data_IF_874612089269
#
_entry.id   IF_874612089269
#
_cell.length_a   1.000
_cell.length_b   1.000
_cell.length_c   1.000
_cell.angle_alpha   90.00
_cell.angle_beta   90.00
_cell.angle_gamma   90.00
#
_symmetry.space_group_name_H-M   'P 1'
#
loop_
_entity.id
_entity.type
_entity.pdbx_description
1 polymer ?
#
# COMPACT_ATOMS: atom_id res chain seq x y z
N UNK A 1 0.68 -1.34 -34.90
CA UNK A 1 0.68 0.11 -35.94
C UNK A 1 0.43 0.75 -34.42
N UNK A 2 1.57 1.58 -33.90
CA UNK A 2 0.66 3.20 -33.13
C UNK A 2 0.71 4.38 -33.94
N UNK A 3 -0.36 4.56 -33.36
CA UNK A 3 -0.99 5.92 -33.95
C UNK A 3 -0.20 7.42 -33.08
N UNK A 4 0.16 8.32 -34.25
CA UNK A 4 0.45 9.45 -33.86
C UNK A 4 -0.22 10.15 -32.63
N UNK A 5 -1.43 9.84 -32.51
CA UNK A 5 -2.88 10.90 -32.08
C UNK A 5 -2.30 10.10 -30.65
N UNK A 6 -1.55 8.70 -30.67
CA UNK A 6 -1.80 7.94 -29.22
C UNK A 6 -0.18 7.42 -29.32
N UNK A 7 0.97 8.37 -28.88
CA UNK A 7 2.48 7.31 -28.85
C UNK A 7 1.71 6.43 -27.38
N UNK A 8 3.09 5.53 -27.65
CA UNK A 8 2.97 4.48 -26.99
C UNK A 8 4.37 4.70 -26.17
N UNK A 9 4.36 4.84 -24.47
CA UNK A 9 5.39 5.73 -23.85
C UNK A 9 6.07 4.47 -23.26
N UNK A 10 7.61 4.73 -23.31
CA UNK A 10 8.76 4.15 -22.76
C UNK A 10 9.56 4.58 -21.75
N UNK A 11 9.26 4.29 -20.67
CA UNK A 11 9.54 4.49 -19.29
C UNK A 11 10.46 3.52 -18.57
N UNK A 12 11.18 4.07 -18.15
CA UNK A 12 12.36 2.82 -17.12
C UNK A 12 11.90 2.99 -15.79
N UNK A 13 11.33 1.35 -15.81
CA UNK A 13 10.86 1.11 -14.45
C UNK A 13 11.87 1.77 -13.13
N UNK A 14 11.55 2.06 -12.08
CA UNK A 14 12.04 2.87 -10.72
C UNK A 14 11.90 1.47 -9.77
N UNK A 15 12.60 1.00 -9.75
CA UNK A 15 12.68 -0.19 -9.03
C UNK A 15 12.83 -0.13 -7.55
N UNK A 16 11.79 -0.64 -6.40
CA UNK A 16 12.43 -0.29 -5.06
C UNK A 16 11.91 0.95 -4.85
N UNK A 17 10.91 1.71 -5.62
CA UNK A 17 10.46 3.40 -5.08
C UNK A 17 9.50 3.41 -4.50
N UNK A 18 9.23 4.30 -3.96
CA UNK A 18 7.98 4.30 -2.77
C UNK A 18 7.38 5.31 -3.99
N UNK A 19 6.24 5.17 -3.84
CA UNK A 19 5.06 6.09 -4.76
C UNK A 19 4.37 6.50 -4.03
N UNK A 20 3.90 7.76 -4.32
CA UNK A 20 3.25 9.25 -3.58
C UNK A 20 1.99 9.76 -4.35
N UNK A 21 1.19 9.90 -3.90
CA UNK A 21 0.03 10.69 -4.33
C UNK A 21 -0.46 11.96 -3.79
N UNK A 22 -0.73 13.15 -4.26
CA UNK A 22 -0.68 14.46 -3.90
C UNK A 22 -2.30 14.64 -4.67
N UNK A 23 -3.52 15.05 -3.34
CA UNK A 23 -4.34 15.73 -4.11
C UNK A 23 -4.48 17.58 -3.61
N UNK A 24 -4.51 18.11 -4.54
CA UNK A 24 -4.58 19.30 -4.03
C UNK A 24 -5.46 20.02 -5.12
N UNK A 25 -6.17 21.29 -4.39
CA UNK A 25 -7.30 22.46 -5.60
C UNK A 25 -6.50 23.84 -5.52
N UNK A 26 -6.33 24.12 -6.81
CA UNK A 26 -5.73 25.08 -7.40
C UNK A 26 -7.02 26.20 -7.96
N UNK A 27 -6.73 27.57 -7.71
CA UNK A 27 -7.37 28.58 -7.73
C UNK A 27 -6.86 29.44 -8.89
N UNK A 28 -5.98 28.75 -9.76
CA UNK A 28 -5.17 29.84 -10.49
C UNK A 28 -4.35 30.48 -9.59
N UNK A 29 -4.49 31.16 -8.97
CA UNK A 29 -2.86 31.84 -8.15
C UNK A 29 -2.17 31.19 -6.98
N UNK A 30 -3.34 30.46 -5.92
CA UNK A 30 -2.61 29.75 -5.20
C UNK A 30 -3.40 28.05 -5.21
N UNK A 31 -2.31 26.86 -4.45
CA UNK A 31 -2.69 26.09 -4.32
C UNK A 31 -2.64 25.37 -2.75
N UNK A 32 -3.82 24.96 -2.28
CA UNK A 32 -4.11 24.14 -1.39
C UNK A 32 -3.73 22.91 -1.53
N UNK A 33 -2.70 22.42 -0.95
CA UNK A 33 -2.71 21.06 -0.46
C UNK A 33 -3.41 20.13 0.49
N UNK A 34 -4.26 19.47 -0.25
CA UNK A 34 -5.38 18.40 0.24
C UNK A 34 -4.82 17.68 1.46
N UNK A 35 -3.77 16.53 0.66
CA UNK A 35 -2.71 15.80 1.41
C UNK A 35 -1.86 15.14 0.35
N UNK A 36 -0.85 14.85 1.21
CA UNK A 36 0.76 13.63 0.58
C UNK A 36 0.32 12.22 1.68
N UNK A 37 0.01 11.83 0.14
CA UNK A 37 -0.08 10.07 0.70
C UNK A 37 1.04 9.43 0.44
N UNK A 38 1.64 8.35 0.98
CA UNK A 38 2.83 7.22 0.61
C UNK A 38 1.84 6.16 0.21
N UNK A 39 2.22 5.52 -0.47
CA UNK A 39 1.98 4.21 -0.82
C UNK A 39 2.59 3.04 -0.04
N UNK A 40 2.28 1.88 0.21
CA UNK A 40 2.73 0.82 1.23
C UNK A 40 2.97 0.05 0.19
N UNK A 41 2.66 -0.42 -1.12
CA UNK A 41 3.25 -0.87 -2.19
C UNK A 41 4.17 0.06 -2.91
N UNK A 42 5.26 -0.89 -3.46
CA UNK A 42 6.37 0.07 -4.57
C UNK A 42 5.64 0.27 -5.54
N UNK A 43 6.52 1.65 -6.72
CA UNK A 43 6.06 2.32 -7.86
C UNK A 43 5.87 0.34 -8.43
N UNK A 44 4.53 0.34 -9.37
CA UNK A 44 4.79 -0.56 -10.33
C UNK A 44 3.53 -1.86 -10.08
N UNK A 45 3.37 -1.46 -8.37
CA UNK A 45 1.54 -2.06 -8.46
C UNK A 45 0.78 -0.44 -8.72
N UNK A 46 -0.11 -0.32 -9.06
CA UNK A 46 -0.77 0.72 -10.38
C UNK A 46 -1.82 1.30 -8.51
N UNK A 47 -2.17 2.40 -8.23
CA UNK A 47 -1.97 3.44 -6.99
C UNK A 47 -3.46 3.02 -6.55
N UNK A 48 -4.48 2.65 -7.26
CA UNK A 48 -5.86 1.85 -7.19
C UNK A 48 -5.89 0.96 -6.40
N UNK A 49 -4.73 -0.34 -6.37
CA UNK A 49 -4.98 -1.75 -6.04
C UNK A 49 -3.30 -1.68 -4.68
N UNK A 50 -3.07 -0.35 -4.79
CA UNK A 50 -1.49 -0.05 -3.49
C UNK A 50 -2.84 0.45 -2.07
N UNK A 51 -2.17 -0.03 -0.84
CA UNK A 51 -2.52 0.41 0.17
C UNK A 51 -1.73 2.10 0.06
N UNK A 52 -2.73 3.05 0.94
CA UNK A 52 -1.34 4.49 1.13
C UNK A 52 -1.54 4.53 2.14
N UNK A 53 -1.00 5.72 3.14
CA UNK A 53 -0.96 6.16 4.05
C UNK A 53 -0.87 7.85 4.15
N UNK A 54 -1.60 8.36 5.07
CA UNK A 54 -1.38 9.50 5.49
C UNK A 54 -1.41 10.14 7.15
N UNK A 55 -0.42 10.74 7.54
CA UNK A 55 0.48 11.70 6.67
C UNK A 55 1.77 9.95 6.22
N UNK A 56 2.44 10.66 5.64
CA UNK A 56 3.98 9.65 5.03
C UNK A 56 4.61 9.10 6.10
N UNK A 57 4.72 8.25 6.18
CA UNK A 57 5.83 7.53 7.27
C UNK A 57 7.05 7.20 6.94
N UNK A 58 7.78 7.07 5.95
CA UNK A 58 9.33 7.14 5.68
C UNK A 58 10.09 8.36 5.13
N UNK A 59 8.87 8.88 4.55
CA UNK A 59 9.39 10.30 4.05
C UNK A 59 9.81 11.40 5.23
N UNK A 60 11.02 12.31 4.56
CA UNK A 60 12.06 13.43 5.12
C UNK A 60 10.67 14.73 5.60
N UNK A 61 10.68 15.59 6.40
CA UNK A 61 9.95 16.59 6.18
C UNK A 61 10.63 17.26 5.10
N UNK A 62 11.95 17.76 4.84
CA UNK A 62 12.37 17.80 3.51
C UNK A 62 11.68 17.32 1.84
N UNK A 63 11.78 16.30 2.38
CA UNK A 63 10.91 15.44 1.08
C UNK A 63 9.41 15.64 1.07
N UNK A 64 9.03 16.00 1.66
CA UNK A 64 7.34 16.30 2.29
C UNK A 64 7.05 17.42 1.21
N UNK A 65 8.15 18.65 1.90
CA UNK A 65 8.10 19.71 1.06
C UNK A 65 8.46 20.03 0.29
N UNK A 66 8.84 19.41 -0.85
CA UNK A 66 9.75 19.08 -2.10
C UNK A 66 8.75 18.66 -2.83
N UNK A 67 7.74 17.52 -2.70
CA UNK A 67 6.47 17.20 -3.43
C UNK A 67 5.64 18.46 -2.93
N UNK A 68 5.72 18.94 -2.29
CA UNK A 68 4.28 20.26 -2.55
C UNK A 68 5.11 21.11 -3.06
N UNK A 69 6.05 21.45 -2.80
CA UNK A 69 6.47 22.54 -4.22
C UNK A 69 6.15 22.04 -5.29
N UNK A 70 6.62 21.09 -5.64
CA UNK A 70 6.25 20.60 -6.79
C UNK A 70 5.08 20.45 -7.26
N UNK A 71 4.12 20.02 -6.69
CA UNK A 71 2.58 20.14 -6.81
C UNK A 71 2.40 21.45 -7.19
N UNK A 72 2.24 22.49 -6.33
CA UNK A 72 2.26 23.70 -6.70
C UNK A 72 2.95 24.30 -7.92
N UNK A 73 4.00 24.01 -8.35
CA UNK A 73 4.50 24.79 -9.53
C UNK A 73 3.89 24.27 -11.12
N UNK A 74 3.35 22.85 -10.63
CA UNK A 74 2.58 21.75 -11.63
C UNK A 74 1.77 22.30 -11.68
N UNK A 75 0.87 22.46 -10.62
CA UNK A 75 -0.85 23.21 -10.84
C UNK A 75 -1.04 24.26 -11.35
N UNK A 76 0.27 25.75 -11.14
CA UNK A 76 0.15 26.51 -11.83
C UNK A 76 0.51 26.62 -13.23
N UNK A 77 1.44 26.13 -13.59
CA UNK A 77 2.14 26.02 -14.87
C UNK A 77 0.62 25.02 -15.64
N UNK A 78 0.11 24.23 -15.46
CA UNK A 78 -1.33 23.57 -16.16
C UNK A 78 -2.58 24.29 -15.90
N UNK A 79 -2.43 25.63 -15.29
CA UNK A 79 -3.23 26.44 -15.23
C UNK A 79 -4.99 25.96 -14.71
N UNK A 80 -4.48 25.06 -13.52
CA UNK A 80 -5.74 24.07 -13.11
C UNK A 80 -6.83 25.37 -12.26
N UNK A 81 -7.79 25.20 -12.41
CA UNK A 81 -8.73 25.84 -12.07
C UNK A 81 -9.75 24.76 -11.06
N UNK A 82 -9.59 24.31 -9.67
CA UNK A 82 -10.25 23.24 -8.90
C UNK A 82 -9.63 21.79 -8.74
N UNK A 83 -9.35 20.98 -8.63
CA UNK A 83 -8.99 19.59 -8.63
C UNK A 83 -7.93 19.06 -9.44
N UNK A 84 -6.26 18.88 -8.68
CA UNK A 84 -5.53 18.21 -9.60
C UNK A 84 -5.21 17.12 -8.52
N UNK A 85 -4.86 15.92 -9.09
CA UNK A 85 -4.29 14.49 -8.69
C UNK A 85 -2.83 14.74 -9.21
N UNK A 86 -1.30 14.48 -8.46
CA UNK A 86 0.04 14.58 -9.00
C UNK A 86 0.69 13.19 -8.27
N UNK A 87 0.63 12.17 -9.22
CA UNK A 87 1.85 10.91 -8.68
C UNK A 87 3.28 10.95 -9.14
N UNK A 88 3.76 10.46 -7.98
CA UNK A 88 5.78 10.77 -7.65
C UNK A 88 5.77 9.08 -7.26
N UNK A 89 7.35 9.56 -7.77
CA UNK A 89 7.75 8.21 -6.97
C UNK A 89 9.23 8.54 -6.07
N UNK A 90 9.31 8.33 -5.07
CA UNK A 90 11.05 8.75 -4.76
C UNK A 90 12.17 7.68 -4.46
N UNK A 91 12.85 7.24 -5.44
CA UNK A 91 13.82 6.87 -5.62
C UNK A 91 15.37 7.02 -5.41
N UNK A 92 16.01 6.43 -4.74
CA UNK A 92 17.51 6.88 -4.36
C UNK A 92 17.35 8.20 -3.86
N UNK A 93 16.49 8.69 -2.90
CA UNK A 93 16.64 10.48 -2.59
C UNK A 93 15.69 11.29 -3.91
N UNK A 94 15.86 10.97 -5.06
CA UNK A 94 15.59 11.54 -5.91
C UNK A 94 13.68 10.93 -6.30
N UNK A 95 13.26 12.21 -5.72
CA UNK A 95 11.89 12.32 -6.65
C UNK A 95 11.56 12.73 -7.68
N UNK A 96 10.70 11.60 -8.51
CA UNK A 96 10.13 11.67 -10.00
C UNK A 96 8.64 12.01 -10.16
N UNK A 97 8.33 12.88 -10.97
CA UNK A 97 6.95 13.11 -11.57
C UNK A 97 6.41 11.60 -12.42
N UNK A 98 5.52 11.10 -11.88
CA UNK A 98 5.01 9.70 -13.25
C UNK A 98 4.10 10.65 -13.99
N UNK A 99 2.75 11.06 -12.96
CA UNK A 99 1.53 11.88 -13.92
C UNK A 99 1.13 12.99 -13.40
N UNK A 100 0.38 13.74 -13.94
CA UNK A 100 -0.59 14.32 -13.54
C UNK A 100 -2.21 14.45 -14.36
N UNK A 101 -3.21 14.45 -13.32
CA UNK A 101 -4.40 14.47 -13.34
C UNK A 101 -5.26 15.53 -13.30
N UNK A 102 -5.51 16.41 -14.46
CA UNK A 102 -5.81 17.93 -13.53
C UNK A 102 -7.24 17.67 -13.61
N UNK A 103 -7.68 16.76 -12.31
CA UNK A 103 -9.28 16.41 -12.33
C UNK A 103 -9.40 15.98 -10.95
N UNK A 104 -10.61 15.48 -10.56
CA UNK A 104 -10.52 14.63 -8.93
C UNK A 104 -10.33 13.32 -9.02
N UNK A 105 -9.37 12.67 -8.59
CA UNK A 105 -8.71 11.73 -8.47
C UNK A 105 -9.36 10.93 -7.48
N UNK A 106 -9.40 9.47 -7.59
CA UNK A 106 -10.75 8.57 -6.45
C UNK A 106 -9.82 9.02 -5.00
N UNK A 107 -8.79 9.34 -4.78
CA UNK A 107 -8.27 9.14 -3.35
C UNK A 107 -8.92 10.73 -2.82
N UNK A 108 -9.74 11.44 -3.50
CA UNK A 108 -9.63 12.72 -2.93
C UNK A 108 -11.08 12.61 -1.27
N UNK A 109 -11.94 11.35 -1.75
CA UNK A 109 -12.93 11.36 -0.71
C UNK A 109 -12.18 10.52 0.86
N UNK A 110 -11.43 9.57 -0.03
CA UNK A 110 -9.99 9.04 1.56
C UNK A 110 -9.20 10.57 2.06
N UNK A 111 -8.85 11.25 1.30
CA UNK A 111 -8.01 12.43 1.72
C UNK A 111 -9.09 13.91 2.76
N UNK A 112 -10.32 13.86 1.76
CA UNK A 112 -10.88 14.46 2.74
C UNK A 112 -11.48 14.01 3.91
N UNK A 113 -11.72 12.72 4.05
CA UNK A 113 -12.48 11.91 5.37
C UNK A 113 -10.97 12.27 6.65
N UNK A 114 -9.43 11.72 6.27
CA UNK A 114 -8.52 11.57 6.95
C UNK A 114 -8.01 13.18 7.32
N UNK A 115 -8.40 14.19 6.83
CA UNK A 115 -8.07 15.39 6.65
C UNK A 115 -8.92 16.62 7.50
N UNK A 116 -10.49 16.02 7.38
CA UNK A 116 -11.44 17.14 7.59
C UNK A 116 -11.78 18.10 6.58
N UNK A 117 -10.81 18.41 5.18
CA UNK A 117 -11.03 19.04 4.82
C UNK A 117 -11.97 18.79 3.31
N UNK A 118 -12.83 19.31 3.00
CA UNK A 118 -13.99 18.59 2.18
C UNK A 118 -13.93 19.36 0.86
N UNK A 119 -12.65 18.76 0.12
CA UNK A 119 -11.71 18.82 -0.71
C UNK A 119 -12.26 19.31 -2.44
N UNK A 120 -13.63 18.27 -2.43
CA UNK A 120 -14.33 18.46 -3.72
C UNK A 120 -15.40 19.36 -3.25
N UNK A 121 -15.62 19.82 -2.38
CA UNK A 121 -16.46 21.50 -1.84
C UNK A 121 -15.75 22.44 -1.82
N UNK A 122 -14.99 22.30 -1.62
CA UNK A 122 -13.60 23.56 -1.80
C UNK A 122 -13.58 23.89 -2.85
N UNK A 123 -12.96 22.67 -4.41
CA UNK A 123 -12.88 22.70 -5.33
C UNK A 123 -14.14 23.15 -6.27
N UNK A 124 -15.29 22.67 -6.08
CA UNK A 124 -16.44 23.07 -6.64
C UNK A 124 -17.19 24.71 -6.37
N UNK A 125 -16.43 25.16 -5.27
CA UNK A 125 -17.07 26.65 -4.82
C UNK A 125 -15.61 27.36 -5.95
N UNK A 126 -14.42 26.73 -5.99
CA UNK A 126 -13.22 27.52 -6.85
C UNK A 126 -13.44 27.65 -8.02
N UNK A 127 -14.14 26.39 -8.93
CA UNK A 127 -14.67 26.39 -10.45
C UNK A 127 -15.73 27.19 -10.71
N UNK A 128 -16.58 27.61 -9.57
CA UNK A 128 -17.67 28.78 -9.98
C UNK A 128 -16.70 30.04 -9.27
N UNK A 129 -15.61 30.18 -9.30
CA UNK A 129 -14.79 31.83 -9.48
C UNK A 129 -14.43 31.99 -8.04
N UNK A 130 -14.70 31.21 -6.77
CA UNK A 130 -13.86 31.71 -5.16
C UNK A 130 -12.81 31.37 -5.45
N UNK A 131 -12.30 32.44 -4.88
CA UNK A 131 -10.81 32.56 -4.28
C UNK A 131 -10.55 31.80 -3.24
N UNK A 132 -9.48 30.46 -2.77
CA UNK A 132 -9.09 30.09 -1.72
C UNK A 132 -8.85 31.15 -0.77
N UNK A 133 -8.34 32.19 -0.74
CA UNK A 133 -8.62 33.54 0.49
C UNK A 133 -8.97 33.11 0.29
N UNK A 134 -10.54 33.38 -0.26
CA UNK A 134 -11.96 33.85 0.28
C UNK A 134 -12.59 32.83 1.19
N UNK A 135 -12.11 31.79 1.25
CA UNK A 135 -13.21 30.38 1.62
C UNK A 135 -11.94 30.01 2.65
N UNK A 136 -11.21 30.67 2.94
CA UNK A 136 -10.33 30.44 4.59
C UNK A 136 -9.90 29.24 5.00
N UNK A 137 -9.67 28.21 4.22
CA UNK A 137 -8.87 26.78 4.18
C UNK A 137 -7.60 26.69 4.16
N UNK A 138 -6.61 26.26 5.18
CA UNK A 138 -5.51 26.31 5.01
C UNK A 138 -5.29 24.66 5.24
N UNK A 139 -3.59 24.48 4.60
CA UNK A 139 -3.11 23.16 4.90
C UNK A 139 -3.41 22.56 6.20
N UNK A 140 -3.70 21.69 6.40
CA UNK A 140 -3.77 20.81 7.80
C UNK A 140 -2.87 20.02 8.59
N UNK A 141 -2.10 20.13 9.38
CA UNK A 141 -1.15 19.35 10.14
C UNK A 141 -1.96 17.79 10.84
N UNK A 142 -1.61 17.07 10.54
CA UNK A 142 -2.41 15.77 10.97
C UNK A 142 -1.82 15.07 12.33
N UNK A 143 -2.43 15.00 12.89
CA UNK A 143 -1.93 14.24 14.21
C UNK A 143 -2.13 12.53 14.63
N UNK A 144 -3.09 12.11 13.83
CA UNK A 144 -3.47 10.91 13.47
C UNK A 144 -3.01 10.18 12.31
N UNK A 145 -2.76 8.91 11.93
CA UNK A 145 -2.47 8.29 10.80
C UNK A 145 -3.80 7.34 10.23
N UNK A 146 -4.37 7.95 9.12
CA UNK A 146 -5.26 7.36 8.31
C UNK A 146 -4.48 6.33 7.05
N UNK A 147 -4.79 5.10 7.17
CA UNK A 147 -4.99 3.97 6.17
C UNK A 147 -5.50 3.44 5.24
N UNK A 148 -5.68 3.98 4.04
CA UNK A 148 -6.51 3.45 2.95
C UNK A 148 -5.86 1.57 2.77
N UNK A 149 -7.01 1.14 2.67
CA UNK A 149 -6.87 -0.32 2.37
C UNK A 149 -7.71 -0.37 0.83
N UNK A 150 -7.41 -1.85 0.16
CA UNK A 150 -8.58 -1.82 -1.16
C UNK A 150 -9.09 -3.50 -0.71
N UNK A 151 -10.27 -3.55 -1.72
CA UNK A 151 -10.66 -5.14 -1.88
C UNK A 151 -10.54 -5.65 -2.91
N UNK A 152 -10.01 -6.38 -3.08
CA UNK A 152 -9.65 -7.18 -4.75
C UNK A 152 -10.83 -8.05 -4.68
N UNK A 153 -11.38 -8.31 -6.16
CA UNK A 153 -12.34 -9.21 -6.08
C UNK A 153 -11.58 -10.74 -6.24
N UNK A 154 -10.62 -11.24 -6.00
CA UNK A 154 -9.98 -12.60 -6.54
C UNK A 154 -10.64 -13.60 -5.23
N UNK A 155 -11.83 -13.38 -5.02
CA UNK A 155 -12.72 -15.03 -3.97
C UNK A 155 -13.24 -14.90 -5.04
N UNK A 156 -13.83 -14.12 -6.20
CA UNK A 156 -15.68 -13.99 -6.81
C UNK A 156 -14.55 -14.58 -8.26
N UNK A 157 -13.15 -14.67 -8.25
CA UNK A 157 -12.75 -14.93 -10.04
C UNK A 157 -11.69 -15.86 -10.09
N UNK A 158 -11.99 -17.38 -9.55
CA UNK A 158 -11.46 -18.08 -9.27
C UNK A 158 -10.70 -18.69 -10.53
N UNK A 159 -10.34 -18.65 -11.49
CA UNK A 159 -9.36 -18.71 -12.46
C UNK A 159 -8.58 -17.08 -12.94
N UNK A 160 -8.61 -16.32 -12.09
CA UNK A 160 -7.76 -15.24 -12.23
C UNK A 160 -6.69 -15.11 -11.39
N UNK A 161 -5.24 -15.32 -11.86
CA UNK A 161 -3.81 -14.76 -10.87
C UNK A 161 -4.21 -13.69 -10.03
N UNK A 162 -4.16 -14.05 -8.47
CA UNK A 162 -3.92 -13.15 -7.84
C UNK A 162 -2.49 -12.10 -7.69
N UNK A 163 -2.45 -11.22 -8.41
CA UNK A 163 -0.96 -10.86 -8.83
C UNK A 163 -1.49 -9.44 -9.11
N UNK A 164 -0.58 -8.74 -8.04
CA UNK A 164 -0.96 -7.04 -8.15
C UNK A 164 0.11 -6.64 -9.14
N UNK A 165 0.11 -5.54 -9.78
CA UNK A 165 0.96 -4.97 -10.78
C UNK A 165 -0.06 -3.44 -11.31
N UNK A 166 0.43 -3.35 -12.55
CA UNK A 166 0.22 -1.80 -13.04
C UNK A 166 -0.98 -1.49 -13.53
N UNK A 167 -1.87 -2.65 -13.73
CA UNK A 167 -3.43 -2.40 -14.08
C UNK A 167 -4.38 -2.49 -12.44
N UNK A 168 -4.77 -1.71 -12.63
CA UNK A 168 -5.96 -2.21 -11.21
C UNK A 168 -6.70 -3.20 -11.03
N UNK A 169 -7.07 -3.57 -10.09
CA UNK A 169 -8.11 -4.81 -10.19
C UNK A 169 -9.27 -4.89 -9.07
N UNK A 170 -8.87 -4.14 -8.02
CA UNK A 170 -9.69 -3.73 -6.94
C UNK A 170 -10.90 -3.33 -7.41
N UNK A 171 -12.03 -2.98 -6.47
CA UNK A 171 -13.35 -3.23 -6.57
C UNK A 171 -13.68 -1.83 -5.54
N UNK A 172 -12.96 -1.61 -4.48
CA UNK A 172 -13.37 -1.02 -3.17
C UNK A 172 -12.51 -0.81 -2.19
N UNK A 173 -12.72 -0.28 -1.56
CA UNK A 173 -11.33 0.46 -0.82
C UNK A 173 -12.32 0.56 0.58
N UNK A 174 -11.18 0.71 1.99
CA UNK A 174 -11.52 1.09 3.28
C UNK A 174 -10.58 1.55 3.88
N UNK A 175 -10.79 2.42 5.12
CA UNK A 175 -9.91 3.15 5.50
C UNK A 175 -9.86 2.94 7.44
N UNK A 176 -8.73 3.00 7.95
CA UNK A 176 -8.14 2.49 8.93
C UNK A 176 -7.50 3.68 9.76
N UNK A 177 -8.22 4.63 10.74
CA UNK A 177 -7.47 5.45 11.43
C UNK A 177 -6.82 4.97 12.88
N UNK A 178 -6.05 5.90 13.41
CA UNK A 178 -5.57 5.32 14.87
C UNK A 178 -4.45 6.60 14.62
N UNK A 179 -3.88 6.91 16.31
CA UNK A 179 -2.51 7.14 16.13
C UNK A 179 -1.33 6.43 15.81
N UNK A 180 -1.91 5.49 16.24
CA UNK A 180 -0.22 4.73 16.00
C UNK A 180 -0.46 4.00 14.91
N UNK A 181 0.52 3.90 13.41
CA UNK A 181 0.43 2.86 12.19
C UNK A 181 -0.01 2.26 11.99
N UNK A 182 1.05 0.79 13.08
CA UNK A 182 0.47 0.21 13.07
C UNK A 182 -1.00 -0.61 13.76
N UNK A 183 -1.91 -0.06 14.30
CA UNK A 183 -3.04 0.14 14.19
C UNK A 183 -3.81 0.47 13.55
N UNK A 184 -3.64 1.46 12.92
CA UNK A 184 -4.46 2.33 11.69
C UNK A 184 -4.18 0.93 10.45
N UNK A 185 -2.96 0.42 10.21
CA UNK A 185 -3.16 -0.61 9.14
C UNK A 185 -3.46 -1.44 9.38
N UNK A 186 -3.67 -2.60 10.70
CA UNK A 186 -4.29 -3.39 11.29
C UNK A 186 -6.03 -3.34 11.14
N UNK A 187 -6.29 -2.33 11.42
CA UNK A 187 -7.86 -2.06 11.24
C UNK A 187 -8.48 -1.73 9.82
N UNK A 188 -7.45 -1.04 9.01
CA UNK A 188 -7.65 -0.99 7.37
C UNK A 188 -7.55 -2.71 6.83
N UNK A 189 -6.61 -3.22 7.28
CA UNK A 189 -6.51 -4.74 6.91
C UNK A 189 -7.77 -5.48 7.33
N UNK A 190 -7.91 -5.95 8.60
CA UNK A 190 -9.10 -6.34 9.14
C UNK A 190 -10.75 -6.22 7.79
N UNK A 191 -10.74 -4.89 8.07
CA UNK A 191 -11.86 -4.21 6.94
C UNK A 191 -11.95 -4.22 5.85
N UNK A 192 -10.68 -5.03 5.06
CA UNK A 192 -10.73 -4.93 3.31
C UNK A 192 -10.78 -6.91 3.72
N UNK A 193 -11.36 -7.57 4.85
CA UNK A 193 -11.19 -9.13 4.88
C UNK A 193 -10.04 -9.75 4.92
N UNK A 194 -8.88 -8.68 4.98
CA UNK A 194 -7.60 -9.16 5.08
C UNK A 194 -6.78 -9.33 6.67
N UNK A 195 -7.42 -10.07 7.31
CA UNK A 195 -6.94 -9.64 9.21
C UNK A 195 -6.12 -10.56 9.51
N UNK A 196 -4.66 -9.97 9.84
CA UNK A 196 -3.77 -10.09 10.24
C UNK A 196 -3.95 -11.01 11.61
N UNK A 197 -3.46 -12.31 11.34
CA UNK A 197 -2.90 -13.16 12.69
C UNK A 197 -1.94 -12.10 14.07
N UNK A 198 -2.12 -12.59 15.01
CA UNK A 198 -1.19 -12.66 16.49
C UNK A 198 -0.68 -13.68 16.55
N UNK A 199 -0.54 -14.56 16.54
CA UNK A 199 0.22 -15.73 16.41
C UNK A 199 -0.05 -16.59 15.61
N UNK A 200 0.64 -17.64 15.56
CA UNK A 200 0.79 -19.04 15.16
C UNK A 200 1.94 -19.34 13.95
N UNK A 201 1.58 -19.84 12.71
CA UNK A 201 2.37 -20.01 11.52
C UNK A 201 2.42 -18.92 10.46
N UNK A 202 3.79 -18.57 9.86
CA UNK A 202 3.77 -17.92 8.69
C UNK A 202 4.46 -18.72 7.59
N UNK A 203 4.05 -18.93 6.70
CA UNK A 203 4.60 -19.23 5.40
C UNK A 203 5.28 -17.82 4.59
N UNK A 204 6.84 -18.10 4.34
CA UNK A 204 7.29 -16.78 3.76
C UNK A 204 7.98 -17.35 2.15
N UNK A 205 7.83 -16.93 1.31
CA UNK A 205 8.34 -17.50 -0.16
C UNK A 205 8.35 -16.31 -1.29
N UNK A 206 9.91 -16.01 -1.10
CA UNK A 206 10.58 -14.79 -1.86
C UNK A 206 11.84 -14.99 -3.42
N UNK A 207 11.96 -13.76 -3.82
CA UNK A 207 13.01 -14.37 -4.46
C UNK A 207 14.21 -13.69 -3.80
N UNK A 208 15.40 -14.02 -4.87
CA UNK A 208 16.89 -14.18 -3.82
C UNK A 208 17.16 -12.52 -3.82
N UNK A 209 16.66 -11.78 -4.70
CA UNK A 209 16.91 -10.25 -4.38
C UNK A 209 16.61 -9.61 -3.05
N UNK A 210 15.20 -10.24 -2.99
CA UNK A 210 14.35 -9.91 -1.58
C UNK A 210 14.75 -10.40 -0.77
N UNK A 211 15.87 -11.46 -0.56
CA UNK A 211 16.06 -11.82 1.17
C UNK A 211 16.96 -11.28 1.63
N UNK A 212 17.58 -9.70 1.37
CA UNK A 212 17.93 -9.21 2.29
C UNK A 212 17.06 -8.70 2.96
N UNK A 213 15.93 -7.80 2.00
CA UNK A 213 14.85 -7.22 2.52
C UNK A 213 13.82 -7.63 3.69
N UNK A 214 13.62 -8.84 3.30
CA UNK A 214 12.89 -9.68 3.86
C UNK A 214 13.51 -9.97 5.44
N UNK A 215 14.79 -10.34 5.67
CA UNK A 215 15.54 -10.71 6.89
C UNK A 215 15.03 -10.44 8.18
N UNK A 216 14.98 -9.00 7.80
CA UNK A 216 14.87 -7.83 9.58
C UNK A 216 13.21 -8.32 10.04
N UNK A 217 12.18 -8.48 8.62
CA UNK A 217 10.98 -8.98 8.80
C UNK A 217 10.51 -10.10 9.47
N UNK A 218 11.34 -11.16 8.58
CA UNK A 218 11.32 -12.35 9.68
C UNK A 218 11.83 -12.57 11.04
N UNK A 219 12.89 -12.02 11.24
CA UNK A 219 13.13 -11.75 12.62
C UNK A 219 11.93 -11.37 13.32
N UNK A 220 11.29 -10.52 13.25
CA UNK A 220 10.50 -9.47 13.75
C UNK A 220 9.80 -10.56 13.81
N UNK A 221 9.19 -11.37 12.97
CA UNK A 221 8.05 -12.08 12.79
C UNK A 221 8.17 -13.34 14.09
N UNK A 222 9.18 -13.86 13.80
CA UNK A 222 9.76 -14.99 15.03
C UNK A 222 10.42 -14.40 16.26
N UNK A 223 11.00 -13.25 16.62
CA UNK A 223 10.72 -12.56 17.91
C UNK A 223 9.10 -11.94 18.55
N UNK A 224 8.11 -11.71 17.67
CA UNK A 224 6.81 -11.76 18.09
C UNK A 224 6.55 -13.47 18.78
N UNK A 225 7.03 -14.45 17.98
CA UNK A 225 6.80 -15.68 18.69
C UNK A 225 6.03 -16.47 17.32
N UNK A 226 6.19 -15.91 16.45
CA UNK A 226 5.74 -16.71 15.23
C UNK A 226 6.70 -17.82 14.55
N UNK A 227 6.14 -19.33 14.15
CA UNK A 227 6.83 -20.14 13.39
C UNK A 227 7.17 -20.18 12.18
N UNK A 228 7.64 -19.96 12.11
CA UNK A 228 8.22 -19.39 10.70
C UNK A 228 8.32 -20.59 9.49
N UNK A 229 8.03 -20.83 8.12
CA UNK A 229 8.45 -21.79 7.32
C UNK A 229 8.27 -20.85 5.72
N UNK A 230 9.13 -21.56 5.04
CA UNK A 230 9.65 -21.50 3.71
C UNK A 230 9.84 -22.50 2.55
N UNK A 231 10.11 -22.13 1.36
CA UNK A 231 10.58 -22.94 0.61
C UNK A 231 11.99 -22.78 0.70
N UNK A 232 13.20 -23.62 0.08
CA UNK A 232 14.41 -24.81 0.27
C UNK A 232 15.43 -23.05 0.49
N UNK A 233 15.20 -22.12 -0.72
CA UNK A 233 16.26 -20.77 -1.03
C UNK A 233 15.66 -19.84 0.07
N UNK A 234 14.52 -19.53 0.89
CA UNK A 234 14.31 -19.04 2.14
C UNK A 234 14.86 -19.28 3.28
N UNK A 235 14.73 -20.87 3.47
CA UNK A 235 14.60 -21.60 5.15
C UNK A 235 17.01 -21.18 4.70
N UNK A 236 17.31 -21.58 3.74
CA UNK A 236 18.50 -21.32 3.88
C UNK A 236 19.20 -20.50 3.96
N UNK A 237 18.76 -19.33 3.39
CA UNK A 237 19.24 -18.05 3.82
C UNK A 237 18.66 -17.66 5.02
N UNK A 238 17.77 -17.69 5.59
CA UNK A 238 17.55 -17.42 6.90
C UNK A 238 18.12 -18.04 8.19
N UNK A 239 17.87 -19.51 7.69
CA UNK A 239 18.70 -20.46 8.95
C UNK A 239 20.73 -19.56 8.69
N UNK A 240 21.11 -19.64 7.81
CA UNK A 240 22.43 -18.31 7.50
C UNK A 240 22.98 -17.62 8.38
N UNK A 241 21.43 -16.81 8.76
CA UNK A 241 21.66 -15.21 9.50
C UNK A 241 21.21 -15.39 11.14
N UNK A 242 20.35 -16.74 11.47
CA UNK A 242 20.02 -17.18 12.69
C UNK A 242 18.82 -17.26 12.68
N UNK A 243 17.90 -17.31 11.93
CA UNK A 243 16.29 -17.26 11.70
C UNK A 243 15.97 -18.34 11.93
N UNK A 244 15.33 -19.01 12.94
CA UNK A 244 15.04 -20.41 12.65
C UNK A 244 13.79 -20.57 11.68
N UNK A 245 13.53 -21.50 10.42
CA UNK A 245 12.59 -21.60 9.70
C UNK A 245 12.49 -23.20 9.29
N UNK A 246 11.25 -23.32 9.46
CA UNK A 246 10.99 -25.11 8.75
C UNK A 246 11.00 -24.93 7.22
N UNK A 247 11.34 -26.05 6.80
CA UNK A 247 10.87 -26.64 5.13
C UNK A 247 9.93 -26.87 5.29
N UNK A 248 9.04 -25.83 3.83
CA UNK A 248 7.82 -26.72 3.09
C UNK A 248 8.45 -26.81 1.72
N UNK A 249 7.65 -27.84 0.96
CA UNK A 249 8.11 -28.01 -0.35
C UNK A 249 7.00 -27.38 -0.91
N UNK A 250 7.37 -27.15 -1.95
CA UNK A 250 6.89 -26.26 -3.80
C UNK A 250 5.58 -27.63 -4.06
N UNK A 251 4.26 -26.93 -4.52
CA UNK A 251 3.65 -27.68 -5.01
C UNK A 251 4.75 -28.70 -6.07
N UNK A 252 5.38 -28.51 -6.79
CA UNK A 252 5.93 -29.51 -8.00
C UNK A 252 6.91 -30.52 -6.87
N UNK A 253 7.06 -30.17 -5.69
CA UNK A 253 7.80 -31.13 -5.28
C UNK A 253 7.34 -32.75 -4.14
N UNK A 254 5.90 -32.07 -4.71
CA UNK A 254 5.14 -33.56 -3.53
C UNK A 254 4.93 -33.55 -2.09
N UNK A 255 3.90 -34.30 -1.93
CA UNK A 255 3.54 -33.94 -0.59
C UNK A 255 4.06 -34.79 0.76
N UNK A 256 4.25 -33.68 1.83
CA UNK A 256 3.24 -32.41 2.05
C UNK A 256 3.79 -31.72 1.21
N UNK A 257 3.14 -30.49 1.28
CA UNK A 257 3.59 -28.97 0.44
C UNK A 257 2.76 -28.00 1.08
N UNK A 258 2.77 -27.34 0.96
CA UNK A 258 2.39 -25.68 0.88
C UNK A 258 0.79 -25.81 0.86
N UNK A 259 0.64 -26.03 0.25
CA UNK A 259 -1.70 -26.26 -0.32
C UNK A 259 -1.79 -27.44 0.66
N UNK A 260 -1.47 -28.57 1.12
CA UNK A 260 -1.49 -29.34 2.02
C UNK A 260 -1.39 -28.74 3.69
N UNK A 261 -0.68 -27.75 3.81
CA UNK A 261 -0.06 -26.86 5.40
C UNK A 261 -1.47 -26.03 5.08
N UNK A 262 -1.90 -25.08 4.40
CA UNK A 262 -3.01 -24.44 3.82
C UNK A 262 -4.62 -25.18 4.11
N UNK A 263 -4.69 -26.20 3.67
CA UNK A 263 -5.52 -26.96 3.95
C UNK A 263 -5.68 -27.61 5.16
N UNK A 264 -4.63 -27.87 5.95
CA UNK A 264 -4.70 -28.30 7.14
C UNK A 264 -5.23 -27.13 8.54
N UNK A 265 -5.12 -25.88 7.93
CA UNK A 265 -4.85 -24.69 8.42
C UNK A 265 -4.04 -24.87 9.49
N UNK A 266 -2.75 -24.83 9.01
CA UNK A 266 -1.14 -25.31 9.61
C UNK A 266 -0.87 -23.91 9.37
N UNK A 267 -0.84 -22.84 8.88
CA UNK A 267 -0.48 -21.41 8.58
C UNK A 267 -1.47 -20.16 8.38
N UNK A 268 -1.51 -19.34 9.05
CA UNK A 268 -2.14 -18.03 9.72
C UNK A 268 -1.59 -17.52 8.87
N UNK A 269 -0.59 -16.34 8.12
CA UNK A 269 -0.24 -15.77 7.04
C UNK A 269 0.86 -16.16 6.17
N UNK A 270 0.47 -15.83 4.78
CA UNK A 270 1.32 -15.70 3.89
C UNK A 270 1.79 -15.13 3.05
N UNK A 271 3.07 -14.68 3.22
CA UNK A 271 4.27 -13.90 2.51
C UNK A 271 4.62 -14.27 1.58
N UNK A 272 4.37 -13.93 0.29
CA UNK A 272 4.44 -14.59 -0.96
C UNK A 272 4.90 -13.61 -2.29
N UNK A 273 5.62 -13.27 -2.51
CA UNK A 273 6.36 -12.03 -3.61
C UNK A 273 6.41 -12.93 -4.92
N UNK A 274 5.72 -12.39 -5.84
CA UNK A 274 5.64 -13.36 -7.31
C UNK A 274 7.39 -13.31 -7.82
N UNK A 275 7.98 -14.35 -8.30
CA UNK A 275 8.93 -14.42 -8.78
C UNK A 275 8.86 -14.76 -10.24
N UNK A 276 10.12 -14.91 -10.79
CA UNK A 276 10.14 -14.94 -12.44
C UNK A 276 8.96 -16.11 -13.09
N UNK A 277 8.82 -16.26 -14.53
CA UNK A 277 7.60 -16.46 -15.23
C UNK A 277 7.41 -18.12 -14.82
N UNK A 278 8.47 -18.72 -14.34
CA UNK A 278 8.66 -20.34 -14.08
C UNK A 278 8.00 -20.47 -12.76
N UNK A 279 7.76 -19.97 -11.62
CA UNK A 279 7.27 -19.87 -10.88
C UNK A 279 6.10 -19.30 -10.76
N UNK A 280 5.41 -18.62 -11.71
CA UNK A 280 4.05 -18.79 -11.91
C UNK A 280 2.86 -19.54 -11.60
N UNK A 281 3.31 -20.97 -12.18
CA UNK A 281 2.09 -21.85 -11.97
C UNK A 281 2.23 -22.26 -10.26
N UNK A 282 3.04 -22.50 -9.91
CA UNK A 282 3.35 -22.75 -8.10
C UNK A 282 2.67 -21.79 -7.42
N UNK A 283 2.99 -20.54 -7.59
CA UNK A 283 2.13 -19.22 -7.15
C UNK A 283 0.72 -18.97 -7.59
N UNK A 284 0.18 -19.55 -8.43
CA UNK A 284 -0.98 -19.43 -8.75
C UNK A 284 -1.75 -20.63 -7.79
N UNK A 285 -1.36 -21.45 -7.82
CA UNK A 285 -1.68 -22.91 -7.11
C UNK A 285 -1.79 -22.58 -5.81
N UNK A 286 -1.15 -21.83 -5.21
CA UNK A 286 -1.06 -21.46 -3.54
C UNK A 286 -1.69 -20.36 -3.33
N UNK A 287 -1.60 -19.41 -4.05
CA UNK A 287 -2.17 -18.66 -3.61
C UNK A 287 -3.61 -18.22 -3.70
N UNK A 288 -4.25 -18.99 -4.97
CA UNK A 288 -5.78 -19.53 -4.92
C UNK A 288 -5.98 -20.36 -3.53
N UNK A 289 -5.40 -21.04 -3.29
CA UNK A 289 -5.53 -22.46 -2.36
C UNK A 289 -5.59 -20.81 -0.58
N UNK A 290 -4.74 -20.17 -0.66
CA UNK A 290 -4.61 -19.16 0.56
C UNK A 290 -6.25 -18.36 0.15
N UNK A 291 -6.52 -17.75 -0.61
CA UNK A 291 -7.44 -17.09 -0.80
C UNK A 291 -9.02 -17.89 -0.49
N UNK A 292 -9.07 -18.95 -1.33
CA UNK A 292 -10.27 -20.33 -1.08
C UNK A 292 -9.87 -20.78 0.53
N UNK A 293 -9.38 -20.49 1.17
CA UNK A 293 -9.15 -20.93 2.87
C UNK A 293 -9.13 -19.73 3.87
N UNK A 294 -9.23 -18.36 3.02
CA UNK A 294 -9.49 -16.94 3.55
C UNK A 294 -8.24 -16.91 4.51
N UNK A 295 -7.21 -17.71 3.94
CA UNK A 295 -6.01 -16.99 5.31
C UNK A 295 -4.99 -15.76 4.52
N UNK A 296 -5.30 -14.84 5.44
CA UNK A 296 -4.79 -13.21 4.84
C UNK A 296 -3.40 -13.40 4.72
N UNK A 297 -3.11 -12.86 3.11
CA UNK A 297 -1.97 -12.39 2.82
C UNK A 297 -1.29 -11.23 2.38
N UNK A 298 0.32 -11.65 1.69
CA UNK A 298 0.68 -10.00 1.79
C UNK A 298 1.45 -10.64 0.50
N UNK A 299 1.51 -9.88 -0.89
CA UNK A 299 2.46 -9.82 -1.97
C UNK A 299 3.56 -9.23 -2.46
N UNK A 300 3.76 -8.36 -1.58
CA UNK A 300 5.03 -7.24 -1.46
C UNK A 300 6.09 -7.38 0.12
N UNK A 301 7.33 -6.65 -0.24
CA UNK A 301 8.09 -6.89 0.70
C UNK A 301 7.87 -5.28 1.58
N UNK A 302 7.21 -4.52 1.19
CA UNK A 302 6.83 -3.05 1.96
C UNK A 302 5.52 -3.64 2.68
N UNK A 303 4.64 -3.91 2.16
CA UNK A 303 3.50 -4.64 2.63
C UNK A 303 3.47 -5.44 3.81
N UNK A 304 4.54 -6.63 3.62
CA UNK A 304 5.41 -7.43 4.46
C UNK A 304 5.79 -7.03 6.12
N UNK A 305 6.28 -5.59 5.69
CA UNK A 305 6.74 -4.82 6.77
C UNK A 305 5.64 -4.12 7.29
N UNK A 306 4.45 -3.27 6.61
CA UNK A 306 3.42 -3.10 7.23
C UNK A 306 2.62 -3.94 7.99
N UNK A 307 2.72 -5.03 7.70
CA UNK A 307 1.54 -6.27 8.45
C UNK A 307 2.75 -6.52 9.51
N UNK A 308 4.11 -6.94 9.60
CA UNK A 308 4.89 -7.47 10.71
C UNK A 308 4.67 -6.09 12.14
N UNK A 309 4.58 -4.44 11.55
CA UNK A 309 4.41 -3.39 12.37
C UNK A 309 2.92 -3.83 13.24
N UNK A 310 2.29 -3.99 11.88
CA UNK A 310 0.55 -4.05 12.56
C UNK A 310 0.05 -5.12 13.46
N UNK A 311 1.03 -6.16 13.34
CA UNK A 311 0.83 -7.22 14.62
C UNK A 311 1.38 -7.32 15.94
N UNK A 312 2.49 -6.15 15.39
CA UNK A 312 3.59 -5.78 17.05
C UNK A 312 2.57 -4.95 17.75
N UNK A 313 2.19 -4.35 16.93
CA UNK A 313 1.54 -2.86 17.51
C UNK A 313 0.22 -3.57 18.72
N UNK A 314 -0.68 -4.52 17.76
CA UNK A 314 -1.65 -5.45 18.18
C UNK A 314 -1.71 -6.09 19.17
N UNK A 315 0.02 -6.69 19.43
CA UNK A 315 0.05 -7.26 20.36
C UNK A 315 0.27 -6.90 21.98
N UNK A 316 0.57 -5.44 21.93
CA UNK A 316 0.93 -4.50 22.97
C UNK A 316 -0.56 -3.97 23.01
N UNK A 317 -1.02 -3.79 21.99
CA UNK A 317 -2.37 -2.91 22.15
C UNK A 317 -4.00 -3.00 21.82
N UNK A 318 -4.65 -2.90 22.34
CA UNK A 318 -6.40 -3.08 21.63
C UNK A 318 -6.61 -2.13 20.46
N UNK A 319 -7.96 -2.83 19.81
CA UNK A 319 -8.49 -2.07 18.92
C UNK A 319 -8.96 -1.01 19.52
N UNK A 320 -8.87 0.10 19.23
CA UNK A 320 -9.28 1.52 19.42
C UNK A 320 -10.98 1.98 18.88
N UNK A 321 -12.03 2.70 18.73
CA UNK A 321 -13.17 2.42 18.06
C UNK A 321 -13.26 4.70 18.22
N UNK A 322 -13.06 5.48 17.45
CA UNK A 322 -13.68 6.45 17.95
C UNK A 322 -14.26 7.17 16.17
N UNK A 323 -15.46 8.38 16.72
CA UNK A 323 -15.99 9.14 15.62
C UNK A 323 -15.04 9.36 14.74
N UNK A 324 -15.42 10.18 13.35
CA UNK A 324 -14.20 11.19 12.73
C UNK A 324 -13.99 12.26 13.31
N UNK A 325 -15.46 12.79 14.24
CA UNK A 325 -15.38 13.87 14.72
C UNK A 325 -13.97 14.17 15.62
N UNK A 326 -13.35 13.10 16.56
CA UNK A 326 -12.78 12.48 17.61
C UNK A 326 -11.26 13.31 16.50
N UNK A 327 -10.91 12.38 15.33
CA UNK A 327 -9.43 12.63 14.67
C UNK A 327 -9.70 14.14 13.87
N UNK A 328 -10.58 15.23 13.81
CA UNK A 328 -10.41 15.88 12.98
C UNK A 328 -10.68 17.12 14.31
N UNK A 329 -10.74 17.16 15.57
CA UNK A 329 -10.74 18.03 16.92
C UNK A 329 -9.09 18.12 17.32
N UNK A 330 -8.84 17.14 17.08
CA UNK A 330 -7.41 16.62 17.78
C UNK A 330 -6.06 17.80 17.52
#
# INVERSE_FOLDING_TARGET
RVSNTHPVLIDRYLDNATELDVDAVCDGESVLIGGVMEHIEEAGVHSGDSACVLPTQTLTPEQVEQVKEYTRKIALSLNVIGLINIQYALHDGTIYVLEANPRASRTVPFVSKATGLPLAKIAAKVMLGKKLSELGYQEKEIKHVAVKEVLLPFSKLPGVDPILGPEMKSTGEVIGIDYDFGRAFYKASQAADNTLPLAGNVFISVTDSQKPEILPIAKKLHELGFTLYGTVGTVRYMESHGVPMSLVRKVQEGSPNIIDMIRGADVDLVINTPGDKNARQDHFQMMRATIDYSIPYVTTIFGAEAAALAIESMKNNEITIEPLSHYHSA
#
